data_IF_168237616576
#
_entry.id   IF_168237616576
#
_cell.length_a   1.000
_cell.length_b   1.000
_cell.length_c   1.000
_cell.angle_alpha   90.00
_cell.angle_beta   90.00
_cell.angle_gamma   90.00
#
_symmetry.space_group_name_H-M   'P 1'
#
loop_
_entity.id
_entity.type
_entity.pdbx_description
1 polymer ?
#
# COMPACT_ATOMS: atom_id res chain seq x y z
N UNK A 1 -15.54 -1.05 -7.38
CA UNK A 1 -14.92 -1.43 -7.77
C UNK A 1 -14.61 -3.23 -7.83
N UNK A 2 -15.35 -3.43 -6.62
CA UNK A 2 -15.61 -4.89 -6.63
C UNK A 2 -16.78 -5.53 -7.92
N UNK A 3 -17.95 -4.96 -7.55
CA UNK A 3 -18.96 -5.00 -8.86
C UNK A 3 -18.61 -5.02 -10.60
N UNK A 4 -17.85 -4.13 -10.65
CA UNK A 4 -17.00 -4.19 -12.16
C UNK A 4 -16.08 -5.37 -12.02
N UNK A 5 -15.37 -5.79 -10.68
CA UNK A 5 -14.46 -6.91 -11.34
C UNK A 5 -15.61 -8.19 -11.51
N UNK A 6 -16.44 -8.61 -10.66
CA UNK A 6 -17.19 -9.65 -10.74
C UNK A 6 -18.02 -9.87 -12.16
N UNK A 7 -18.40 -8.58 -12.81
CA UNK A 7 -19.12 -8.37 -14.19
C UNK A 7 -17.92 -8.71 -15.39
N UNK A 8 -16.96 -8.22 -15.58
CA UNK A 8 -15.88 -8.62 -16.22
C UNK A 8 -15.42 -9.82 -16.45
N UNK A 9 -15.07 -10.82 -14.91
CA UNK A 9 -14.89 -11.65 -14.81
C UNK A 9 -15.70 -13.06 -15.38
N UNK A 10 -16.97 -12.82 -15.42
CA UNK A 10 -18.35 -13.25 -15.72
C UNK A 10 -18.39 -14.44 -14.46
N UNK A 11 -18.11 -13.87 -13.29
CA UNK A 11 -18.37 -14.79 -11.94
C UNK A 11 -19.79 -15.55 -12.09
N UNK A 12 -20.01 -17.04 -12.12
CA UNK A 12 -21.57 -17.54 -11.39
C UNK A 12 -21.14 -16.97 -9.83
N UNK A 13 -22.60 -16.74 -9.54
CA UNK A 13 -22.59 -16.50 -8.00
C UNK A 13 -22.02 -17.13 -6.58
N UNK A 14 -22.02 -18.62 -7.04
CA UNK A 14 -21.10 -18.58 -6.22
C UNK A 14 -19.10 -18.63 -5.72
N UNK A 15 -18.83 -18.61 -6.94
CA UNK A 15 -17.39 -17.86 -7.40
C UNK A 15 -17.23 -16.59 -6.99
N UNK A 16 -18.44 -16.01 -7.59
CA UNK A 16 -18.40 -14.69 -7.63
C UNK A 16 -18.61 -14.37 -5.35
N UNK A 17 -19.13 -14.83 -4.75
CA UNK A 17 -19.09 -14.62 -3.38
C UNK A 17 -17.72 -15.32 -2.81
N UNK A 18 -17.32 -16.70 -3.20
CA UNK A 18 -15.48 -17.03 -2.53
C UNK A 18 -14.95 -16.13 -3.11
N UNK A 19 -14.56 -15.37 -4.46
CA UNK A 19 -13.87 -14.26 -4.68
C UNK A 19 -14.10 -13.30 -3.69
N UNK A 20 -15.23 -12.50 -3.70
CA UNK A 20 -15.43 -11.16 -2.65
C UNK A 20 -14.88 -11.55 -1.15
N UNK A 21 -15.04 -12.71 -1.01
CA UNK A 21 -14.53 -12.71 0.81
C UNK A 21 -12.98 -13.11 0.75
N UNK A 22 -12.35 -13.53 -0.52
CA UNK A 22 -10.85 -13.90 -0.58
C UNK A 22 -10.41 -12.40 -0.58
N UNK A 23 -10.93 -11.50 -1.34
CA UNK A 23 -10.67 -9.84 -1.93
C UNK A 23 -10.70 -9.07 -0.67
N UNK A 24 -11.52 -9.70 -0.07
CA UNK A 24 -12.05 -8.59 1.24
C UNK A 24 -10.85 -9.20 2.48
N UNK A 25 -10.74 -10.21 2.50
CA UNK A 25 -9.51 -10.55 3.52
C UNK A 25 -8.36 -10.19 3.30
N UNK A 26 -7.75 -10.44 1.90
CA UNK A 26 -6.51 -9.77 1.51
C UNK A 26 -6.56 -8.00 1.63
N UNK A 27 -7.73 -7.39 1.03
CA UNK A 27 -7.53 -5.68 1.33
C UNK A 27 -7.05 -5.54 2.83
N UNK A 28 -8.04 -6.09 3.78
CA UNK A 28 -7.77 -6.16 5.33
C UNK A 28 -6.28 -6.12 5.67
N UNK A 29 -5.54 -7.22 5.22
CA UNK A 29 -3.92 -7.56 5.70
C UNK A 29 -3.50 -6.77 4.95
N UNK A 30 -3.59 -6.39 3.97
CA UNK A 30 -2.51 -5.43 3.32
C UNK A 30 -2.66 -3.91 3.65
N UNK A 31 -4.30 -3.52 4.38
CA UNK A 31 -4.28 -2.25 4.81
C UNK A 31 -3.89 -2.87 6.80
N UNK A 32 -3.89 -3.39 6.99
CA UNK A 32 -2.62 -3.59 8.22
C UNK A 32 -1.41 -3.25 8.47
N UNK A 33 -0.98 -3.95 7.11
CA UNK A 33 0.40 -4.05 6.91
C UNK A 33 0.98 -2.90 6.35
N UNK A 34 0.28 -1.53 5.62
CA UNK A 34 0.36 -0.38 5.11
C UNK A 34 -0.17 0.28 6.44
N UNK A 35 -0.77 0.29 7.29
CA UNK A 35 -0.75 0.88 8.44
C UNK A 35 0.82 0.84 9.22
N UNK A 36 1.37 -0.50 9.45
CA UNK A 36 2.54 -0.57 9.74
C UNK A 36 3.49 0.05 9.62
N UNK A 37 3.05 -0.19 8.23
CA UNK A 37 4.64 0.46 7.16
C UNK A 37 4.22 2.40 7.43
N UNK A 38 3.09 2.79 7.20
CA UNK A 38 3.18 4.28 7.86
C UNK A 38 4.16 4.54 9.23
N UNK A 39 3.70 4.05 10.17
CA UNK A 39 3.90 3.98 11.54
C UNK A 39 5.25 3.76 11.59
N UNK A 40 5.91 2.95 10.56
CA UNK A 40 7.51 3.16 11.13
C UNK A 40 8.32 3.83 10.07
N UNK A 41 7.68 4.59 9.34
CA UNK A 41 8.33 5.81 8.79
C UNK A 41 8.08 7.08 9.45
N UNK A 42 6.59 6.69 9.85
CA UNK A 42 6.51 8.13 11.41
C UNK A 42 8.13 7.83 11.85
N UNK A 43 8.30 7.22 12.72
CA UNK A 43 9.17 6.66 13.56
C UNK A 43 11.00 6.99 12.81
N UNK A 44 10.89 6.75 11.70
CA UNK A 44 12.24 7.01 11.01
C UNK A 44 12.12 8.71 10.72
N UNK A 45 11.36 9.19 10.70
CA UNK A 45 10.88 10.86 10.24
C UNK A 45 11.54 11.21 12.08
N UNK A 46 10.71 10.71 12.40
CA UNK A 46 11.04 11.58 14.33
C UNK A 46 12.15 11.22 14.48
N UNK A 47 13.04 9.92 14.01
CA UNK A 47 14.43 9.50 14.04
C UNK A 47 15.30 10.77 13.62
N UNK A 48 15.23 10.93 12.32
CA UNK A 48 16.06 11.88 11.25
C UNK A 48 16.10 13.35 12.15
N UNK A 49 14.79 13.75 12.30
CA UNK A 49 14.70 15.11 13.43
C UNK A 49 15.49 15.05 14.80
N UNK A 50 15.35 13.95 15.40
CA UNK A 50 16.20 14.07 16.70
C UNK A 50 18.19 14.15 16.31
N UNK A 51 18.15 13.37 15.14
CA UNK A 51 19.86 13.12 15.08
C UNK A 51 20.54 14.73 14.71
N UNK A 52 19.03 15.45 14.13
CA UNK A 52 19.86 16.67 13.56
C UNK A 52 20.36 17.49 14.64
N UNK A 53 19.19 17.40 15.81
CA UNK A 53 19.37 18.34 17.29
C UNK A 53 20.87 17.80 17.86
N UNK A 54 21.02 16.12 17.81
CA UNK A 54 22.08 15.36 19.06
C UNK A 54 23.43 14.95 18.54
N UNK A 55 23.98 15.78 17.61
CA UNK A 55 25.24 15.12 17.14
C UNK A 55 26.58 15.51 18.23
N UNK A 56 26.30 15.89 18.94
CA UNK A 56 27.56 16.58 20.07
C UNK A 56 28.31 15.19 21.16
N UNK A 57 27.86 14.18 21.53
CA UNK A 57 27.93 13.22 22.19
C UNK A 57 27.96 11.83 21.34
N UNK A 58 29.21 11.27 21.27
CA UNK A 58 29.28 10.47 20.82
C UNK A 58 28.76 8.65 21.28
N UNK A 59 28.56 8.29 21.81
CA UNK A 59 27.92 7.51 23.12
C UNK A 59 26.77 7.58 22.82
N UNK A 60 25.60 8.50 23.00
CA UNK A 60 24.40 9.11 22.57
C UNK A 60 24.25 8.57 20.71
N UNK A 61 24.96 9.29 20.15
CA UNK A 61 25.09 8.84 18.56
C UNK A 61 25.39 6.97 18.30
N UNK A 62 25.98 6.53 18.67
CA UNK A 62 25.95 5.00 18.57
C UNK A 62 25.10 4.07 19.09
N UNK A 63 24.15 4.45 20.22
CA UNK A 63 22.46 4.20 20.47
C UNK A 63 21.59 4.34 19.55
N UNK A 64 21.85 5.63 19.14
CA UNK A 64 20.48 6.34 18.24
C UNK A 64 20.58 5.00 16.93
N UNK A 65 21.88 5.34 16.79
CA UNK A 65 22.18 4.12 15.07
C UNK A 65 21.88 2.88 15.37
N UNK A 66 21.76 2.38 16.36
CA UNK A 66 21.29 1.03 16.39
C UNK A 66 20.10 0.68 16.34
N UNK A 67 19.04 1.80 16.91
CA UNK A 67 17.95 1.72 17.02
C UNK A 67 17.17 2.55 15.28
N UNK A 68 18.07 2.83 14.85
CA UNK A 68 17.60 3.18 13.64
C UNK A 68 17.85 2.13 13.01
N UNK A 69 18.78 1.27 12.77
CA UNK A 69 18.91 -0.29 11.99
C UNK A 69 17.84 -1.44 12.53
N UNK A 70 17.31 -1.12 13.97
CA UNK A 70 16.57 -1.75 13.88
C UNK A 70 14.87 -1.42 13.01
N UNK A 71 14.76 -0.14 13.36
CA UNK A 71 13.56 0.51 12.27
C UNK A 71 13.66 0.28 11.23
N UNK A 72 14.88 0.07 10.57
CA UNK A 72 14.94 -0.11 9.05
C UNK A 72 14.91 -1.62 8.39
N UNK A 73 15.31 -2.65 9.53
CA UNK A 73 15.01 -4.14 9.61
C UNK A 73 14.23 -4.31 9.33
N UNK A 74 12.80 -3.32 10.37
CA UNK A 74 11.36 -4.09 10.70
C UNK A 74 10.71 -3.19 9.44
N UNK A 75 11.37 -2.48 8.78
CA UNK A 75 10.84 -1.23 7.94
C UNK A 75 11.24 -2.40 6.25
N UNK A 76 11.77 -2.85 6.48
CA UNK A 76 12.17 -3.79 5.33
C UNK A 76 11.43 -4.92 5.28
N UNK A 77 11.27 -5.78 6.51
CA UNK A 77 10.46 -7.00 6.60
C UNK A 77 9.01 -6.54 6.36
N UNK A 78 8.46 -5.83 6.71
CA UNK A 78 7.34 -5.37 6.38
C UNK A 78 7.26 -4.85 4.95
N UNK A 79 7.65 -4.55 4.45
CA UNK A 79 8.09 -4.69 2.77
C UNK A 79 7.99 -6.19 2.49
N UNK A 80 8.42 -6.88 2.44
CA UNK A 80 8.73 -8.00 2.15
C UNK A 80 7.30 -8.79 2.32
N UNK A 81 6.69 -8.72 3.82
CA UNK A 81 5.05 -8.92 4.10
C UNK A 81 4.05 -8.59 2.77
N UNK A 82 4.23 -7.30 2.77
CA UNK A 82 3.35 -6.79 1.49
C UNK A 82 3.41 -7.65 0.28
N UNK A 83 5.11 -7.78 -0.44
CA UNK A 83 4.66 -8.25 -1.54
C UNK A 83 4.17 -9.67 -0.91
N UNK A 84 4.86 -10.76 0.00
CA UNK A 84 4.08 -12.41 0.36
C UNK A 84 2.76 -12.21 0.28
N UNK A 85 2.15 -11.25 1.33
CA UNK A 85 0.52 -11.20 0.76
C UNK A 85 -0.03 -10.95 -0.46
N UNK A 86 0.61 -9.98 -1.54
CA UNK A 86 0.05 -10.23 -2.84
C UNK A 86 0.52 -10.91 -3.35
N UNK A 87 1.38 -11.97 -3.03
CA UNK A 87 1.74 -12.94 -4.16
C UNK A 87 0.67 -14.50 -3.46
N UNK A 88 0.73 -14.41 -2.12
CA UNK A 88 -0.45 -15.49 -1.74
C UNK A 88 -1.60 -15.16 -2.09
N UNK A 89 -2.43 -13.49 -2.48
CA UNK A 89 -3.61 -13.58 -3.22
C UNK A 89 -3.56 -13.68 -3.96
N UNK A 90 -2.65 -13.78 -4.68
CA UNK A 90 -2.51 -14.19 -6.75
C UNK A 90 -2.32 -15.72 -6.40
N UNK A 91 -1.94 -16.49 -5.88
CA UNK A 91 -2.25 -18.00 -5.49
C UNK A 91 -3.52 -18.36 -5.38
N UNK A 92 -4.03 -17.72 -4.76
CA UNK A 92 -5.71 -18.27 -3.97
C UNK A 92 -6.45 -18.19 -5.33
N UNK A 93 -6.32 -16.89 -5.51
CA UNK A 93 -7.29 -16.49 -7.38
C UNK A 93 -7.06 -17.75 -8.24
N UNK A 94 -5.49 -17.98 -8.58
CA UNK A 94 -5.35 -18.96 -9.58
C UNK A 94 -6.10 -20.64 -9.20
N UNK A 95 -6.26 -20.62 -7.99
CA UNK A 95 -7.19 -21.98 -7.86
C UNK A 95 -8.61 -21.79 -7.95
N UNK A 96 -9.09 -20.43 -8.11
CA UNK A 96 -10.27 -19.92 -8.17
C UNK A 96 -10.89 -19.45 -9.11
N UNK A 97 -10.02 -19.17 -9.91
CA UNK A 97 -10.44 -18.09 -11.54
C UNK A 97 -9.62 -19.44 -12.31
N UNK A 98 -10.11 -19.61 -13.73
CA UNK A 98 -9.57 -20.31 -14.89
C UNK A 98 -8.19 -18.97 -15.57
N UNK A 99 -7.49 -19.80 -16.45
CA UNK A 99 -6.18 -18.72 -17.11
C UNK A 99 -7.12 -17.69 -17.46
N UNK A 100 -8.36 -17.65 -18.27
CA UNK A 100 -8.81 -16.37 -18.91
C UNK A 100 -9.36 -15.76 -18.01
N UNK A 101 -9.95 -15.90 -16.95
CA UNK A 101 -10.42 -14.81 -15.63
C UNK A 101 -8.90 -14.50 -15.17
N UNK A 102 -7.92 -15.15 -14.80
CA UNK A 102 -6.97 -14.36 -14.42
C UNK A 102 -6.32 -13.00 -15.16
N UNK A 103 -6.22 -13.70 -16.79
CA UNK A 103 -5.20 -13.20 -17.62
C UNK A 103 -6.73 -11.34 -17.48
N UNK A 104 -8.34 -11.35 -17.79
CA UNK A 104 -9.09 -10.51 -16.99
C UNK A 104 -8.62 -9.18 -16.24
N UNK A 105 -8.53 -9.98 -15.05
CA UNK A 105 -8.18 -9.64 -14.01
C UNK A 105 -6.62 -8.83 -13.88
N UNK A 106 -5.62 -9.19 -14.24
CA UNK A 106 -4.97 -8.50 -14.33
C UNK A 106 -4.77 -7.29 -15.33
N UNK A 107 -5.72 -7.49 -16.39
CA UNK A 107 -5.95 -6.32 -17.40
C UNK A 107 -7.16 -4.84 -16.54
N UNK A 108 -7.37 -5.90 -15.58
CA UNK A 108 -8.30 -5.10 -15.30
C UNK A 108 -7.87 -3.98 -14.00
N UNK A 109 -6.51 -4.58 -13.44
CA UNK A 109 -5.96 -4.05 -12.25
C UNK A 109 -5.19 -2.87 -12.90
N UNK A 110 -4.60 -3.28 -14.09
CA UNK A 110 -3.61 -2.62 -14.91
C UNK A 110 -4.59 -0.82 -14.79
N UNK A 111 -5.90 -1.55 -15.50
CA UNK A 111 -6.44 -0.16 -16.54
C UNK A 111 -7.23 0.64 -14.94
N UNK A 112 -7.75 -0.05 -13.90
CA UNK A 112 -8.25 0.50 -12.92
C UNK A 112 -7.18 1.50 -12.13
N UNK A 113 -5.93 1.01 -12.42
CA UNK A 113 -4.38 1.94 -11.88
C UNK A 113 -4.49 3.05 -12.41
N UNK A 114 -4.70 2.49 -13.68
CA UNK A 114 -4.38 4.24 -14.57
C UNK A 114 -5.72 4.91 -14.34
N UNK A 115 -6.83 4.39 -14.69
CA UNK A 115 -8.13 5.20 -13.75
C UNK A 115 -7.68 6.17 -12.65
N UNK A 116 -7.27 5.05 -11.51
CA UNK A 116 -6.99 5.91 -10.19
C UNK A 116 -5.71 7.32 -10.38
N UNK A 117 -4.62 7.12 -10.86
CA UNK A 117 -3.92 7.96 -11.32
C UNK A 117 -4.34 9.39 -11.79
N UNK A 118 -5.25 9.18 -12.92
CA UNK A 118 -5.78 9.91 -13.93
C UNK A 118 -6.59 10.89 -12.68
N UNK A 119 -7.22 9.89 -12.20
CA UNK A 119 -8.05 10.82 -11.02
C UNK A 119 -7.98 11.85 -10.45
N UNK A 120 -6.83 11.27 -9.82
CA UNK A 120 -5.83 11.52 -8.64
C UNK A 120 -5.25 12.78 -9.11
N UNK A 121 -4.73 13.15 -10.49
CA UNK A 121 -4.40 13.87 -11.03
C UNK A 121 -5.38 15.07 -11.43
N UNK A 122 -6.55 14.99 -11.96
CA UNK A 122 -7.64 16.02 -11.85
C UNK A 122 -7.62 16.69 -10.35
N UNK A 123 -8.14 15.75 -9.57
CA UNK A 123 -8.39 16.39 -8.13
C UNK A 123 -7.22 17.44 -7.61
N UNK A 124 -5.98 16.90 -8.02
CA UNK A 124 -5.03 18.06 -7.73
C UNK A 124 -4.36 19.15 -8.45
N UNK A 125 -5.18 19.25 -9.56
CA UNK A 125 -5.58 20.32 -10.55
C UNK A 125 -7.05 21.44 -10.63
N UNK A 126 -7.53 20.65 -9.77
CA UNK A 126 -8.91 21.25 -9.29
C UNK A 126 -8.86 21.43 -8.28
N UNK A 127 -7.86 21.50 -7.06
CA UNK A 127 -7.52 22.23 -6.02
C UNK A 127 -6.80 23.22 -6.45
N UNK A 128 -7.80 24.94 -6.26
CA UNK A 128 -7.71 26.25 -5.87
C UNK A 128 -6.35 26.05 -5.28
N UNK A 129 -5.20 26.65 -5.46
CA UNK A 129 -3.80 26.87 -4.65
C UNK A 129 -4.85 28.11 -3.75
N UNK A 130 -5.41 27.98 -2.85
CA UNK A 130 -5.53 28.11 -1.71
C UNK A 130 -4.31 28.41 -0.47
N UNK A 131 -3.66 29.82 -0.26
CA UNK A 131 -3.02 29.88 0.64
C UNK A 131 -2.01 30.62 0.40
N UNK A 132 -1.83 31.21 -0.95
CA UNK A 132 -0.69 31.93 -1.29
C UNK A 132 -0.91 33.24 -1.90
N UNK A 133 -1.74 34.32 -1.84
CA UNK A 133 -2.00 35.57 -1.59
C UNK A 133 -3.22 35.79 -0.19
N UNK A 134 -2.26 35.26 0.66
CA UNK A 134 -2.78 36.72 2.07
C UNK A 134 -1.35 36.42 2.53
N UNK A 135 -0.33 37.10 2.08
CA UNK A 135 0.90 37.88 3.16
C UNK A 135 1.26 39.02 1.74
N UNK A 136 0.51 40.25 1.78
CA UNK A 136 1.37 41.85 1.80
C UNK A 136 0.70 42.49 1.37
#
# INVERSE_FOLDING_TARGET
KMMRLIEILNLPEELAVRFTAKANEHEKRLRELRKLQAELQDKLDEYLKKTEETTKNKITYEKQLKELQKQLERFEENRGKVIDEENRFLKELRELLNSEQMAKYYLFQRDFEKELRKAMKHLRKDMPRYRMREKE
#
